data_IF_736893773922
#
_entry.id   IF_736893773922
#
_cell.length_a   1.000
_cell.length_b   1.000
_cell.length_c   1.000
_cell.angle_alpha   90.00
_cell.angle_beta   90.00
_cell.angle_gamma   90.00
#
_symmetry.space_group_name_H-M   'P 1'
#
loop_
_entity.id
_entity.type
_entity.pdbx_description
1 polymer ?
#
# COMPACT_ATOMS: atom_id res chain seq x y z
N UNK A 1 -50.75 27.04 -0.03
CA UNK A 1 -49.35 26.37 -0.03
C UNK A 1 -49.42 25.30 1.09
N UNK A 2 -48.07 24.41 0.26
CA UNK A 2 -47.85 23.21 0.68
C UNK A 2 -47.28 22.84 -0.24
N UNK A 3 -46.13 22.57 -0.86
CA UNK A 3 -45.56 21.71 -1.82
C UNK A 3 -45.07 20.38 -1.13
N UNK A 4 -45.87 19.22 -1.89
CA UNK A 4 -45.11 17.93 -2.15
C UNK A 4 -45.26 17.63 -3.90
N UNK A 5 -44.09 17.60 -4.67
CA UNK A 5 -43.46 16.64 -5.01
C UNK A 5 -42.95 15.21 -4.45
N UNK A 6 -44.13 13.70 -5.20
CA UNK A 6 -43.73 12.89 -4.76
C UNK A 6 -43.06 12.10 -6.01
N UNK A 7 -41.65 11.40 -5.54
CA UNK A 7 -41.51 10.81 -6.33
C UNK A 7 -41.68 9.69 -7.13
N UNK A 8 -41.56 9.51 -8.16
CA UNK A 8 -41.23 8.34 -8.94
C UNK A 8 -39.69 7.80 -9.29
N UNK A 9 -39.35 6.72 -8.86
CA UNK A 9 -39.24 5.35 -9.23
C UNK A 9 -38.59 5.23 -10.29
N UNK A 10 -37.45 4.48 -9.88
CA UNK A 10 -36.98 3.53 -10.73
C UNK A 10 -36.04 2.20 -9.84
N UNK A 11 -36.04 1.37 -9.37
CA UNK A 11 -35.79 0.35 -8.24
C UNK A 11 -35.42 -0.76 -9.60
N UNK A 12 -34.26 -1.27 -9.41
CA UNK A 12 -33.79 -2.34 -10.73
C UNK A 12 -33.04 -3.28 -10.17
N UNK A 13 -34.00 -4.32 -8.92
CA UNK A 13 -33.28 -5.82 -9.22
C UNK A 13 -32.55 -6.10 -10.02
N UNK A 14 -31.40 -6.91 -10.35
CA UNK A 14 -31.39 -8.24 -11.38
C UNK A 14 -30.86 -9.77 -10.28
N UNK A 15 -31.41 -10.00 -9.91
CA UNK A 15 -30.79 -11.42 -9.67
C UNK A 15 -31.06 -12.20 -10.58
N UNK A 16 -29.68 -13.16 -10.83
CA UNK A 16 -29.92 -14.32 -12.09
C UNK A 16 -30.63 -15.27 -11.24
N UNK A 17 -31.63 -15.92 -12.51
CA UNK A 17 -32.50 -17.11 -12.52
C UNK A 17 -33.11 -16.98 -14.42
N UNK A 18 -32.83 -18.62 -14.80
CA UNK A 18 -32.39 -18.82 -16.25
C UNK A 18 -33.71 -19.41 -16.23
N UNK A 19 -34.57 -19.08 -17.59
CA UNK A 19 -35.96 -19.53 -17.84
C UNK A 19 -35.84 -19.60 -19.27
N UNK A 20 -35.50 -21.15 -20.45
CA UNK A 20 -35.33 -21.31 -21.78
C UNK A 20 -36.57 -20.10 -22.45
N UNK A 21 -36.42 -19.83 -23.61
CA UNK A 21 -37.21 -19.92 -24.86
C UNK A 21 -36.85 -19.23 -26.05
N UNK A 22 -36.27 -19.73 -27.48
CA UNK A 22 -35.72 -19.77 -27.99
C UNK A 22 -36.51 -18.24 -28.64
N UNK A 23 -35.70 -17.50 -29.25
CA UNK A 23 -35.80 -16.47 -30.90
C UNK A 23 -34.37 -15.49 -31.09
N UNK A 24 -33.86 -15.93 -32.02
CA UNK A 24 -32.78 -15.40 -33.10
C UNK A 24 -31.34 -14.65 -32.79
N UNK A 25 -30.76 -15.39 -33.19
CA UNK A 25 -29.14 -15.54 -32.78
C UNK A 25 -28.36 -13.70 -33.22
N UNK A 26 -28.97 -12.48 -33.25
CA UNK A 26 -28.38 -11.65 -33.57
C UNK A 26 -28.53 -10.39 -32.72
N UNK A 27 -29.04 -10.53 -31.77
CA UNK A 27 -29.22 -9.29 -30.56
C UNK A 27 -27.97 -9.76 -29.53
N UNK A 28 -27.39 -11.49 -29.24
CA UNK A 28 -26.74 -11.63 -28.50
C UNK A 28 -25.48 -11.06 -27.95
N UNK A 29 -24.73 -10.76 -29.59
CA UNK A 29 -23.09 -10.64 -29.22
C UNK A 29 -23.48 -8.75 -28.54
N UNK A 30 -24.84 -7.98 -29.02
CA UNK A 30 -24.34 -6.38 -28.25
C UNK A 30 -24.70 -6.29 -26.81
N UNK A 31 -25.39 -7.14 -26.59
CA UNK A 31 -25.30 -7.51 -25.16
C UNK A 31 -24.05 -7.91 -23.94
N UNK A 32 -23.57 -9.05 -25.02
CA UNK A 32 -22.57 -9.10 -24.09
C UNK A 32 -21.60 -7.94 -23.84
N UNK A 33 -20.96 -7.48 -25.07
CA UNK A 33 -19.90 -6.46 -25.11
C UNK A 33 -20.57 -5.07 -24.26
N UNK A 34 -21.72 -4.92 -23.96
CA UNK A 34 -21.99 -4.16 -22.85
C UNK A 34 -21.94 -4.42 -21.41
N UNK A 35 -22.33 -5.48 -20.74
CA UNK A 35 -21.77 -5.99 -20.05
C UNK A 35 -20.63 -6.19 -19.40
N UNK A 36 -19.92 -6.76 -20.51
CA UNK A 36 -18.11 -6.61 -20.01
C UNK A 36 -17.74 -5.31 -19.97
N UNK A 37 -18.18 -4.56 -20.68
CA UNK A 37 -17.63 -3.01 -20.60
C UNK A 37 -17.79 -2.34 -19.37
N UNK A 38 -19.33 -2.60 -18.75
CA UNK A 38 -19.94 -2.33 -17.59
C UNK A 38 -19.48 -2.62 -16.60
N UNK A 39 -19.09 -3.82 -16.47
CA UNK A 39 -18.00 -4.78 -15.55
C UNK A 39 -16.67 -3.82 -15.14
N UNK A 40 -15.64 -3.98 -16.75
CA UNK A 40 -14.18 -3.51 -16.74
C UNK A 40 -14.68 -1.92 -15.70
N UNK A 41 -15.71 -0.77 -16.35
CA UNK A 41 -15.27 0.04 -15.75
C UNK A 41 -15.73 0.41 -14.21
N UNK A 42 -16.50 -0.57 -13.94
CA UNK A 42 -16.99 -0.42 -12.42
C UNK A 42 -15.69 -0.92 -11.60
N UNK A 43 -15.09 -2.02 -12.07
CA UNK A 43 -13.59 -2.59 -11.35
C UNK A 43 -12.60 -1.58 -10.82
N UNK A 44 -12.27 -1.02 -12.49
CA UNK A 44 -11.57 0.23 -12.31
C UNK A 44 -11.56 1.17 -11.31
N UNK A 45 -13.04 1.37 -10.70
CA UNK A 45 -13.22 2.42 -9.95
C UNK A 45 -12.99 2.00 -8.81
N UNK A 46 -13.22 0.84 -8.65
CA UNK A 46 -12.41 0.34 -7.19
C UNK A 46 -11.20 0.02 -6.47
N UNK A 47 -10.47 -0.03 -7.78
CA UNK A 47 -9.33 0.58 -7.55
C UNK A 47 -8.72 1.39 -7.02
N UNK A 48 -8.90 2.73 -7.38
CA UNK A 48 -8.85 3.75 -7.34
C UNK A 48 -10.12 4.42 -6.01
N UNK A 49 -10.82 3.73 -5.81
CA UNK A 49 -11.61 3.95 -4.59
C UNK A 49 -10.51 3.20 -3.19
N UNK A 50 -10.34 2.11 -3.54
CA UNK A 50 -8.86 1.65 -2.42
C UNK A 50 -7.59 2.24 -2.38
N UNK A 51 -7.21 2.87 -3.35
CA UNK A 51 -5.88 3.57 -2.95
C UNK A 51 -6.36 5.15 -2.42
N UNK A 52 -7.36 5.52 -2.70
CA UNK A 52 -7.57 6.64 -1.66
C UNK A 52 -8.35 6.60 -0.47
N UNK A 53 -8.22 5.40 0.16
CA UNK A 53 -8.89 5.19 1.27
C UNK A 53 -7.58 4.62 1.87
N UNK A 54 -6.48 3.84 1.57
CA UNK A 54 -5.08 3.57 2.17
C UNK A 54 -4.64 5.27 2.17
N UNK A 55 -4.48 6.09 1.52
CA UNK A 55 -3.71 7.61 1.52
C UNK A 55 -4.91 7.84 2.72
N UNK A 56 -5.95 8.12 2.76
CA UNK A 56 -6.99 8.71 3.86
C UNK A 56 -6.22 8.26 5.05
N UNK A 57 -6.51 6.67 5.69
CA UNK A 57 -6.13 5.88 6.77
C UNK A 57 -4.68 6.20 7.08
N UNK A 58 -3.87 6.45 5.92
CA UNK A 58 -2.14 6.73 6.22
C UNK A 58 -1.99 7.92 7.03
N UNK A 59 -2.38 9.00 5.96
CA UNK A 59 -2.03 10.64 5.76
C UNK A 59 -2.74 11.27 7.22
N UNK A 60 -3.86 10.50 7.83
CA UNK A 60 -3.97 11.61 9.04
C UNK A 60 -2.94 11.23 10.33
N UNK A 61 -3.27 12.51 10.80
CA UNK A 61 -2.64 12.94 11.85
C UNK A 61 -3.52 13.03 13.36
N UNK A 62 -3.44 12.35 13.78
CA UNK A 62 -4.32 12.36 15.41
C UNK A 62 -3.61 13.84 15.68
N UNK A 63 -5.25 14.21 15.73
CA UNK A 63 -5.76 15.52 16.35
C UNK A 63 -4.77 15.97 17.88
N UNK A 64 -4.20 17.49 17.76
CA UNK A 64 -3.76 18.10 19.25
C UNK A 64 -4.86 18.53 20.19
N UNK A 65 -5.63 18.51 19.33
CA UNK A 65 -7.01 18.53 20.53
C UNK A 65 -7.58 17.59 21.36
N UNK A 66 -7.84 17.96 22.31
CA UNK A 66 -8.23 16.92 23.65
C UNK A 66 -6.99 16.22 24.04
N UNK A 67 -5.46 16.25 23.59
CA UNK A 67 -4.75 15.45 24.09
C UNK A 67 -4.42 15.75 25.69
N UNK A 68 -4.23 14.57 26.39
CA UNK A 68 -3.45 14.62 27.60
C UNK A 68 -2.50 14.96 27.45
N UNK A 69 -1.45 16.08 28.29
CA UNK A 69 -0.55 16.40 28.96
C UNK A 69 0.47 15.23 28.98
N UNK A 70 1.73 15.51 28.41
CA UNK A 70 2.80 13.90 28.89
C UNK A 70 2.94 13.84 30.42
N UNK A 71 2.98 14.74 31.20
CA UNK A 71 2.99 14.64 32.67
C UNK A 71 1.70 13.89 33.26
N UNK A 72 0.91 13.89 32.26
CA UNK A 72 -0.55 13.21 32.97
C UNK A 72 -0.45 12.11 33.67
N UNK A 73 -1.06 11.73 34.88
CA UNK A 73 -0.67 10.30 35.60
C UNK A 73 -0.93 9.23 35.00
N UNK A 74 -1.73 9.48 33.93
CA UNK A 74 -2.57 7.87 33.03
C UNK A 74 -0.94 7.88 32.22
N UNK A 75 0.33 8.58 31.88
CA UNK A 75 1.24 8.42 31.72
C UNK A 75 2.31 7.42 31.90
N UNK A 76 1.78 7.35 33.53
CA UNK A 76 2.62 6.47 34.43
C UNK A 76 2.99 5.14 34.15
N UNK A 77 1.72 4.76 33.49
CA UNK A 77 1.22 3.23 32.97
C UNK A 77 2.27 2.79 31.40
N UNK A 78 2.44 4.10 30.69
CA UNK A 78 3.01 3.77 29.44
C UNK A 78 4.49 4.57 29.32
N UNK A 79 5.30 4.03 27.75
CA UNK A 79 6.14 5.21 27.75
C UNK A 79 5.84 6.59 26.73
N UNK A 80 6.42 7.77 27.52
CA UNK A 80 5.72 8.98 27.05
C UNK A 80 6.31 8.91 25.48
N UNK A 81 6.61 8.06 25.02
CA UNK A 81 7.01 8.33 23.79
C UNK A 81 6.04 6.81 22.89
N UNK A 82 5.86 6.29 23.24
CA UNK A 82 4.88 4.86 22.75
C UNK A 82 3.19 5.44 22.16
N UNK A 83 2.88 6.41 23.17
CA UNK A 83 1.34 6.48 23.31
C UNK A 83 0.93 7.88 23.13
N UNK A 84 -0.17 8.33 22.41
CA UNK A 84 -0.95 9.80 22.55
C UNK A 84 -2.49 9.06 23.35
N UNK A 85 -2.85 9.94 24.54
CA UNK A 85 -3.55 9.59 25.39
C UNK A 85 -4.56 11.16 25.17
N UNK A 86 -6.03 10.96 25.14
CA UNK A 86 -6.92 11.88 24.87
C UNK A 86 -7.89 12.02 26.17
N UNK A 87 -8.11 13.01 26.80
CA UNK A 87 -9.42 13.81 27.55
C UNK A 87 -9.97 12.63 27.52
N UNK A 88 -11.24 12.40 26.54
CA UNK A 88 -11.80 11.51 26.20
C UNK A 88 -12.10 10.01 26.00
N UNK A 89 -10.24 10.04 26.99
CA UNK A 89 -10.36 8.29 27.02
C UNK A 89 -9.61 7.47 25.79
N UNK A 90 -9.71 7.87 24.57
CA UNK A 90 -9.03 7.11 23.37
C UNK A 90 -7.54 7.09 23.63
N UNK A 91 -7.09 6.08 23.22
CA UNK A 91 -5.72 5.84 23.57
C UNK A 91 -4.77 5.05 22.14
N UNK A 92 -3.96 5.92 21.78
CA UNK A 92 -3.43 5.24 20.49
C UNK A 92 -1.65 5.32 20.37
N UNK A 93 -0.99 4.51 19.55
CA UNK A 93 0.46 4.09 19.40
C UNK A 93 0.38 5.88 18.96
N UNK A 94 2.02 6.15 19.61
CA UNK A 94 2.31 7.28 18.77
C UNK A 94 3.12 7.03 18.21
N UNK A 95 3.46 5.96 17.25
CA UNK A 95 4.58 5.60 15.71
C UNK A 95 3.46 5.12 14.69
N UNK A 96 2.90 4.19 14.57
CA UNK A 96 1.57 3.79 14.25
C UNK A 96 0.30 4.24 13.90
N UNK A 97 0.44 5.12 15.27
CA UNK A 97 -1.06 6.27 15.26
C UNK A 97 -2.50 5.30 15.37
N UNK A 98 -2.31 3.73 15.44
CA UNK A 98 -3.45 2.70 15.91
C UNK A 98 -4.70 3.08 16.75
N UNK A 99 -5.52 2.80 16.94
CA UNK A 99 -6.27 3.18 18.22
C UNK A 99 -6.24 1.76 18.98
N UNK A 100 -5.30 1.52 20.39
CA UNK A 100 -5.47 0.17 21.12
C UNK A 100 -6.08 0.27 22.02
N UNK A 101 -6.80 1.56 22.76
CA UNK A 101 -7.77 1.00 23.74
C UNK A 101 -8.53 2.42 23.90
N UNK A 102 -9.89 2.41 23.96
CA UNK A 102 -10.68 3.18 24.62
C UNK A 102 -11.27 2.53 26.49
N UNK A 103 -10.41 3.69 26.95
CA UNK A 103 -11.48 3.80 28.94
C UNK A 103 -12.65 3.69 28.25
N UNK A 104 -13.57 2.57 28.97
CA UNK A 104 -15.22 2.76 28.92
C UNK A 104 -15.36 3.73 29.31
N UNK A 105 -16.71 4.23 29.28
CA UNK A 105 -17.62 5.70 29.22
C UNK A 105 -16.41 7.21 28.80
N UNK A 106 -16.02 6.50 27.54
CA UNK A 106 -15.53 8.09 26.70
C UNK A 106 -16.83 8.67 26.11
N UNK A 107 -17.17 9.51 26.07
CA UNK A 107 -18.42 10.34 25.73
C UNK A 107 -18.26 10.10 23.81
N UNK A 108 -19.05 11.33 23.30
CA UNK A 108 -18.42 11.58 22.02
C UNK A 108 -17.20 12.04 21.37
N UNK A 109 -16.83 10.89 20.17
CA UNK A 109 -15.64 10.74 19.62
C UNK A 109 -15.28 12.69 19.33
N UNK A 110 -13.86 12.24 19.31
CA UNK A 110 -13.09 14.23 18.80
C UNK A 110 -13.35 14.23 17.79
N UNK A 111 -13.75 15.23 17.23
CA UNK A 111 -13.91 15.51 15.66
C UNK A 111 -12.45 15.47 15.55
N UNK A 112 -12.06 14.94 14.01
CA UNK A 112 -10.85 13.82 13.72
C UNK A 112 -10.10 12.36 13.63
N UNK A 113 -10.86 12.49 14.89
CA UNK A 113 -10.82 10.75 15.27
C UNK A 113 -11.33 9.48 14.63
N UNK A 114 -11.62 10.26 13.25
CA UNK A 114 -12.39 9.01 12.51
C UNK A 114 -11.57 7.69 11.68
N UNK A 115 -10.41 8.28 11.52
CA UNK A 115 -9.69 7.34 10.29
C UNK A 115 -9.03 6.54 11.29
N UNK A 116 -8.26 6.80 12.57
CA UNK A 116 -7.94 5.62 13.45
C UNK A 116 -8.97 4.74 14.36
N UNK A 117 -10.20 5.20 14.56
CA UNK A 117 -11.47 4.47 14.54
C UNK A 117 -11.75 3.53 13.55
N UNK A 118 -11.43 4.05 12.47
CA UNK A 118 -11.50 3.05 11.65
C UNK A 118 -11.01 2.16 11.22
N UNK A 119 -9.25 2.92 11.31
CA UNK A 119 -8.66 1.26 11.09
C UNK A 119 -8.84 0.20 12.68
N UNK A 120 -8.73 0.48 13.69
CA UNK A 120 -9.05 -0.46 14.34
C UNK A 120 -10.39 -1.33 14.31
N UNK A 121 -11.79 -0.73 13.87
CA UNK A 121 -12.97 -1.35 13.84
C UNK A 121 -12.57 -2.29 12.69
N UNK A 122 -11.68 -2.47 11.46
CA UNK A 122 -11.61 -2.99 10.31
C UNK A 122 -10.66 -3.85 10.66
N UNK A 123 -9.35 -3.83 11.59
CA UNK A 123 -9.31 -4.78 12.41
C UNK A 123 -10.26 -6.15 12.79
N UNK A 124 -10.57 -5.11 14.10
CA UNK A 124 -12.22 -6.20 14.66
C UNK A 124 -12.84 -6.98 13.95
N UNK A 125 -13.42 -6.05 12.86
CA UNK A 125 -14.23 -6.91 12.02
C UNK A 125 -13.33 -7.95 10.87
N UNK A 126 -12.49 -7.54 10.59
CA UNK A 126 -11.35 -8.86 9.87
C UNK A 126 -11.17 -9.99 10.80
N UNK A 127 -10.71 -10.05 12.04
CA UNK A 127 -10.57 -11.28 13.03
C UNK A 127 -11.86 -11.75 13.39
N UNK A 128 -12.80 -10.97 13.29
CA UNK A 128 -14.19 -11.67 13.53
C UNK A 128 -14.95 -12.27 12.25
N UNK A 129 -13.99 -12.05 11.46
CA UNK A 129 -14.48 -12.40 10.27
C UNK A 129 -13.97 -13.74 9.65
N UNK A 130 -12.89 -13.90 10.07
CA UNK A 130 -11.69 -15.21 10.40
C UNK A 130 -12.28 -16.19 11.32
N UNK A 131 -12.61 -15.80 12.09
CA UNK A 131 -13.13 -16.47 13.38
C UNK A 131 -14.83 -17.36 12.56
N UNK A 132 -15.27 -16.02 12.46
CA UNK A 132 -16.64 -16.90 12.00
C UNK A 132 -16.42 -17.93 10.64
N UNK A 133 -15.75 -18.11 9.82
CA UNK A 133 -15.01 -18.45 8.83
C UNK A 133 -14.78 -20.20 9.41
N UNK A 134 -13.88 -20.33 10.75
CA UNK A 134 -13.09 -21.01 11.14
C UNK A 134 -14.19 -21.76 12.15
N UNK A 135 -15.21 -20.88 12.75
CA UNK A 135 -16.03 -21.93 14.21
C UNK A 135 -17.16 -21.88 13.99
N UNK A 136 -17.90 -21.43 12.89
CA UNK A 136 -19.57 -21.23 12.65
C UNK A 136 -19.96 -19.73 12.16
N UNK A 137 -20.23 -19.46 11.28
CA UNK A 137 -21.18 -18.09 10.82
C UNK A 137 -21.87 -17.01 11.76
N UNK A 138 -22.32 -17.13 13.13
CA UNK A 138 -23.02 -16.87 14.13
C UNK A 138 -22.41 -15.44 14.58
N UNK A 139 -21.27 -15.43 13.91
CA UNK A 139 -20.39 -14.06 14.17
C UNK A 139 -20.80 -12.52 12.72
N UNK A 140 -21.50 -13.14 11.68
CA UNK A 140 -21.65 -12.47 10.78
C UNK A 140 -22.35 -11.16 10.86
N UNK A 141 -23.55 -11.02 11.97
CA UNK A 141 -24.11 -9.83 12.75
C UNK A 141 -23.44 -8.93 13.33
N UNK A 142 -22.21 -9.47 14.28
CA UNK A 142 -21.44 -8.87 14.93
C UNK A 142 -20.42 -7.97 13.60
N UNK A 143 -19.98 -8.74 12.95
CA UNK A 143 -18.93 -7.95 11.71
C UNK A 143 -19.55 -7.42 11.10
N UNK A 144 -21.07 -7.35 10.53
CA UNK A 144 -21.66 -6.49 10.32
C UNK A 144 -22.36 -5.09 10.74
N UNK A 145 -22.33 -5.14 12.20
CA UNK A 145 -22.73 -3.90 13.32
C UNK A 145 -21.10 -3.38 13.38
N UNK A 146 -19.99 -4.11 13.58
CA UNK A 146 -18.79 -3.44 13.63
C UNK A 146 -18.44 -2.80 12.23
N UNK A 147 -18.84 -2.95 10.98
CA UNK A 147 -18.56 -1.97 10.33
C UNK A 147 -19.60 -1.06 10.03
N UNK A 148 -21.03 -0.76 10.32
CA UNK A 148 -21.93 -0.03 10.74
C UNK A 148 -21.42 0.71 11.13
N UNK A 149 -20.63 0.73 12.49
CA UNK A 149 -20.15 1.73 13.67
C UNK A 149 -19.17 2.76 12.49
N UNK A 150 -18.25 1.70 11.84
CA UNK A 150 -17.38 3.00 11.13
C UNK A 150 -17.76 3.68 10.13
N UNK A 151 -18.97 3.50 9.50
CA UNK A 151 -19.46 3.75 8.59
C UNK A 151 -20.51 5.41 9.19
N UNK A 152 -21.28 4.62 10.03
CA UNK A 152 -21.95 5.98 10.43
C UNK A 152 -20.94 7.25 11.20
N UNK A 153 -19.82 7.01 11.57
CA UNK A 153 -18.90 8.24 12.20
C UNK A 153 -17.74 8.07 11.01
N UNK A 154 -17.69 7.83 10.11
CA UNK A 154 -16.92 8.02 8.53
C UNK A 154 -17.20 9.14 7.67
N UNK A 155 -16.61 10.54 7.79
CA UNK A 155 -17.22 11.12 6.55
C UNK A 155 -16.37 11.26 5.01
N UNK A 156 -15.72 10.38 5.27
CA UNK A 156 -15.02 10.26 3.78
C UNK A 156 -15.27 8.98 2.80
N UNK A 157 -15.79 9.96 2.23
CA UNK A 157 -16.84 9.11 0.87
C UNK A 157 -16.67 7.99 0.19
N UNK A 158 -15.36 7.79 -0.17
CA UNK A 158 -14.58 6.54 -0.81
C UNK A 158 -14.83 5.44 0.35
N UNK A 159 -14.28 5.30 1.17
CA UNK A 159 -14.25 4.52 2.93
C UNK A 159 -16.01 4.47 2.97
N UNK A 160 -17.01 5.01 3.12
CA UNK A 160 -18.36 4.98 3.08
C UNK A 160 -18.85 3.85 1.92
N UNK A 161 -18.43 4.35 0.69
CA UNK A 161 -19.02 3.25 -0.08
C UNK A 161 -17.99 2.12 -0.06
N UNK A 162 -17.04 1.97 0.20
CA UNK A 162 -16.79 0.85 0.38
C UNK A 162 -17.18 0.01 1.56
N UNK A 163 -17.41 0.52 2.82
CA UNK A 163 -18.31 -0.55 4.03
C UNK A 163 -19.33 -0.57 3.37
N UNK A 164 -20.08 -0.01 3.06
CA UNK A 164 -21.42 -0.09 2.21
C UNK A 164 -21.38 -1.70 1.39
N UNK A 165 -20.75 -1.56 0.56
CA UNK A 165 -20.49 -2.85 -0.23
C UNK A 165 -20.32 -4.01 0.22
N UNK A 166 -19.17 -4.04 1.60
CA UNK A 166 -19.05 -4.96 2.27
C UNK A 166 -20.02 -5.36 3.16
N UNK A 167 -20.66 -4.59 3.69
CA UNK A 167 -22.27 -4.95 4.96
C UNK A 167 -23.28 -5.44 4.02
N UNK A 168 -23.03 -4.87 2.65
CA UNK A 168 -24.44 -5.48 1.62
C UNK A 168 -23.94 -6.94 1.37
N UNK A 169 -22.47 -7.09 0.95
CA UNK A 169 -22.27 -8.53 0.67
C UNK A 169 -22.76 -9.50 2.54
N UNK A 170 -22.30 -9.10 3.48
CA UNK A 170 -22.03 -9.94 4.42
C UNK A 170 -23.96 -10.16 4.48
N UNK A 171 -24.35 -9.42 4.45
CA UNK A 171 -26.08 -9.39 4.74
C UNK A 171 -26.23 -10.63 3.68
N UNK A 172 -25.99 -10.02 2.60
CA UNK A 172 -26.14 -11.63 1.34
C UNK A 172 -25.95 -12.52 2.05
N UNK A 173 -24.82 -12.88 2.66
CA UNK A 173 -24.28 -14.28 3.12
C UNK A 173 -25.01 -14.32 4.32
N UNK A 174 -25.48 -13.81 5.26
CA UNK A 174 -26.19 -14.29 6.32
C UNK A 174 -27.55 -14.95 6.03
N UNK A 175 -28.03 -14.79 4.80
CA UNK A 175 -29.07 -15.22 4.25
C UNK A 175 -28.81 -16.14 3.58
N UNK A 176 -28.25 -16.80 3.40
CA UNK A 176 -27.80 -18.08 3.00
C UNK A 176 -27.85 -18.79 4.14
N UNK A 177 -28.37 -20.08 3.80
CA UNK A 177 -28.79 -21.22 4.52
C UNK A 177 -27.73 -22.33 4.73
N UNK A 178 -27.04 -22.61 3.04
CA UNK A 178 -25.97 -23.50 3.42
C UNK A 178 -24.51 -22.76 4.05
N UNK A 179 -23.84 -23.62 4.63
CA UNK A 179 -22.61 -23.20 5.56
C UNK A 179 -21.41 -23.20 4.54
N UNK A 180 -21.26 -24.45 3.65
CA UNK A 180 -19.70 -24.30 2.71
C UNK A 180 -20.07 -23.17 1.80
N UNK A 181 -21.42 -23.01 1.01
CA UNK A 181 -21.95 -21.81 0.06
C UNK A 181 -21.46 -20.15 1.20
N UNK A 182 -21.97 -20.68 2.47
CA UNK A 182 -21.96 -19.11 3.27
C UNK A 182 -19.93 -18.66 2.76
N UNK A 183 -19.51 -19.74 3.24
CA UNK A 183 -18.17 -20.22 3.50
C UNK A 183 -17.07 -19.19 2.29
N UNK A 184 -17.83 -19.84 1.10
CA UNK A 184 -16.88 -19.42 -0.61
C UNK A 184 -17.43 -18.26 -0.76
N UNK A 185 -18.41 -17.21 0.53
CA UNK A 185 -18.63 -16.11 -0.50
C UNK A 185 -18.36 -15.07 1.04
N UNK A 186 -17.88 -15.66 1.56
CA UNK A 186 -17.10 -14.57 2.95
C UNK A 186 -15.69 -14.81 2.34
N UNK A 187 -15.17 -15.82 2.13
CA UNK A 187 -13.63 -15.89 1.83
C UNK A 187 -13.18 -14.56 0.83
N UNK A 188 -13.37 -14.27 -0.66
CA UNK A 188 -12.89 -12.97 -0.84
C UNK A 188 -13.25 -11.58 -0.35
N UNK A 189 -13.87 -11.73 0.79
CA UNK A 189 -14.78 -10.19 1.43
C UNK A 189 -13.89 -10.40 2.65
N UNK A 190 -13.26 -11.35 2.97
CA UNK A 190 -12.22 -11.47 4.08
C UNK A 190 -10.69 -11.25 3.56
N UNK A 191 -10.06 -11.46 2.14
CA UNK A 191 -9.45 -11.01 1.70
C UNK A 191 -9.34 -9.97 1.24
N UNK A 192 -10.13 -9.49 0.57
CA UNK A 192 -10.32 -8.26 0.57
C UNK A 192 -10.08 -6.85 1.96
N UNK A 193 -10.26 -7.31 3.23
CA UNK A 193 -10.58 -6.82 4.38
C UNK A 193 -8.71 -6.52 4.64
N UNK A 194 -8.09 -7.51 4.59
CA UNK A 194 -6.49 -8.16 5.20
C UNK A 194 -6.00 -7.29 3.87
N UNK A 195 -5.95 -7.16 2.83
CA UNK A 195 -5.49 -6.43 1.71
C UNK A 195 -5.48 -5.62 1.90
N UNK A 196 -6.24 -4.58 2.40
CA UNK A 196 -6.69 -3.28 2.54
C UNK A 196 -6.12 -2.78 4.19
N UNK A 197 -5.87 -4.08 4.80
CA UNK A 197 -5.34 -3.52 6.18
C UNK A 197 -4.17 -3.33 6.14
N UNK A 198 -3.26 -4.52 5.66
CA UNK A 198 -1.72 -4.75 5.16
C UNK A 198 -1.06 -3.94 4.10
N UNK A 199 -1.99 -3.43 3.54
CA UNK A 199 -0.99 -1.31 2.60
C UNK A 199 -1.38 -0.58 3.54
N UNK A 200 -2.69 -0.31 4.38
CA UNK A 200 -2.41 0.40 5.43
C UNK A 200 -1.41 0.74 6.52
N UNK A 201 -0.54 -0.67 7.63
CA UNK A 201 -0.03 -0.63 7.96
C UNK A 201 1.29 -0.80 7.24
N UNK A 202 1.63 -1.09 5.99
CA UNK A 202 3.07 -1.04 4.90
C UNK A 202 2.91 0.52 4.85
N UNK A 203 1.97 1.34 4.73
CA UNK A 203 2.11 2.81 4.46
C UNK A 203 2.38 3.30 5.60
N UNK A 204 1.85 3.12 6.57
CA UNK A 204 1.78 3.79 8.10
C UNK A 204 2.77 3.41 8.94
N UNK A 205 3.64 2.63 8.60
CA UNK A 205 5.08 1.57 9.34
C UNK A 205 6.09 1.46 8.54
N UNK A 206 6.85 2.14 7.73
CA UNK A 206 7.76 2.15 7.01
C UNK A 206 8.98 1.54 7.90
N UNK A 207 9.15 2.00 9.21
CA UNK A 207 10.27 1.32 9.99
C UNK A 207 9.93 -0.21 10.13
N UNK A 208 9.37 -0.97 9.82
CA UNK A 208 9.33 -2.72 9.77
C UNK A 208 10.96 -3.38 9.53
N UNK A 209 11.99 -3.40 9.91
CA UNK A 209 13.61 -3.75 9.10
C UNK A 209 12.80 -5.03 8.18
N UNK A 210 13.03 -4.20 7.45
CA UNK A 210 13.25 -5.06 6.04
C UNK A 210 15.02 -5.60 6.38
N UNK A 211 14.95 -7.41 6.10
CA UNK A 211 16.11 -7.97 6.90
C UNK A 211 17.45 -7.21 7.92
N UNK A 212 17.35 -7.46 8.95
CA UNK A 212 18.20 -6.81 9.62
C UNK A 212 19.63 -6.61 9.20
N UNK A 213 20.02 -7.60 8.95
CA UNK A 213 21.09 -7.98 7.78
C UNK A 213 21.30 -7.42 6.53
N UNK A 214 20.78 -6.59 6.10
CA UNK A 214 20.60 -6.11 4.56
C UNK A 214 20.76 -4.46 5.06
N UNK A 215 19.96 -4.06 6.27
CA UNK A 215 19.79 -2.88 6.61
C UNK A 215 21.29 -2.50 7.09
N UNK A 216 21.69 -3.23 7.94
CA UNK A 216 22.92 -3.09 8.30
C UNK A 216 24.34 -3.48 7.57
N UNK A 217 23.91 -3.75 6.62
CA UNK A 217 25.04 -3.82 5.32
C UNK A 217 24.78 -2.32 4.57
N UNK A 218 23.83 -1.63 4.03
CA UNK A 218 23.94 -0.25 4.11
C UNK A 218 24.11 0.61 4.81
N UNK A 219 24.19 0.53 5.96
CA UNK A 219 24.24 1.27 7.51
C UNK A 219 25.88 1.24 7.52
N UNK A 220 26.31 0.60 7.06
CA UNK A 220 27.55 0.25 7.12
C UNK A 220 28.95 0.68 6.07
N UNK A 221 27.91 0.87 5.29
CA UNK A 221 28.58 1.74 3.86
C UNK A 221 29.37 3.04 3.45
N UNK A 222 30.51 2.74 3.55
CA UNK A 222 31.04 4.51 3.35
C UNK A 222 31.76 5.07 1.86
N UNK A 223 31.15 5.90 1.45
CA UNK A 223 31.99 6.30 -0.23
C UNK A 223 33.38 6.50 0.09
N UNK A 224 33.82 5.67 -1.08
CA UNK A 224 35.56 5.36 -0.59
C UNK A 224 36.25 6.95 -1.24
N UNK A 225 37.49 7.20 -0.31
CA UNK A 225 37.94 8.65 -0.54
C UNK A 225 38.77 8.50 -2.00
N UNK A 226 39.18 7.04 -2.55
CA UNK A 226 40.46 7.05 -3.64
C UNK A 226 39.46 7.64 -5.12
N UNK A 227 40.05 8.17 -5.53
CA UNK A 227 39.74 8.63 -7.07
C UNK A 227 38.30 9.54 -7.03
N UNK A 228 38.28 10.49 -5.48
CA UNK A 228 37.33 11.35 -5.50
C UNK A 228 37.94 12.90 -6.57
N UNK A 229 37.05 13.13 -7.05
CA UNK A 229 37.45 14.36 -8.29
C UNK A 229 37.06 15.88 -6.82
N UNK A 230 38.07 16.21 -6.90
CA UNK A 230 38.13 17.78 -6.08
C UNK A 230 37.12 18.35 -6.14
N UNK A 231 36.09 19.60 -4.92
CA UNK A 231 35.14 19.94 -5.33
C UNK A 231 35.18 21.08 -6.20
N UNK A 232 36.58 21.63 -6.19
CA UNK A 232 37.19 22.81 -7.36
C UNK A 232 36.35 22.41 -8.65
N UNK A 233 36.56 21.11 -9.16
CA UNK A 233 36.87 20.87 -10.29
C UNK A 233 35.68 21.27 -11.90
N UNK A 234 35.81 21.49 -12.89
CA UNK A 234 34.50 21.89 -14.01
C UNK A 234 33.85 20.59 -13.48
N UNK A 235 33.93 19.43 -13.28
CA UNK A 235 32.71 18.29 -13.39
C UNK A 235 30.99 18.98 -13.02
N UNK A 236 31.53 19.33 -11.43
CA UNK A 236 30.87 19.79 -10.25
C UNK A 236 29.48 20.82 -11.07
N UNK A 237 30.23 21.78 -12.26
CA UNK A 237 29.21 22.64 -12.69
C UNK A 237 28.32 22.50 -12.66
N UNK A 238 27.31 23.47 -11.83
CA UNK A 238 25.72 23.37 -11.90
C UNK A 238 25.16 22.02 -11.29
N UNK A 239 26.04 21.69 -9.97
CA UNK A 239 25.87 20.17 -9.14
C UNK A 239 26.03 21.00 -7.81
N UNK A 240 25.10 20.79 -7.15
CA UNK A 240 25.75 21.08 -5.52
C UNK A 240 26.93 19.83 -5.03
N UNK A 241 27.81 20.71 -4.83
CA UNK A 241 29.39 19.96 -4.47
C UNK A 241 29.40 19.58 -2.76
N UNK A 242 28.23 19.99 -2.31
CA UNK A 242 28.27 19.90 -0.96
C UNK A 242 27.11 18.31 -0.61
N UNK A 243 26.39 18.17 -1.54
CA UNK A 243 25.75 16.83 -1.50
C UNK A 243 25.86 16.14 -2.17
N UNK A 244 26.55 16.16 -3.40
CA UNK A 244 27.33 14.87 -4.11
C UNK A 244 28.75 15.38 -4.22
N UNK A 245 29.14 13.34 -4.61
CA UNK A 245 30.72 13.22 -4.72
C UNK A 245 30.68 12.59 -5.99
N UNK A 246 31.89 12.97 -6.84
CA UNK A 246 31.95 12.75 -8.10
C UNK A 246 33.61 12.14 -8.60
N UNK A 247 33.31 11.05 -9.21
CA UNK A 247 34.60 10.13 -9.23
C UNK A 247 35.29 10.09 -10.72
N UNK A 248 36.87 9.81 -10.43
CA UNK A 248 37.16 9.98 -11.91
C UNK A 248 36.59 9.16 -12.80
N UNK A 249 36.24 7.85 -12.67
CA UNK A 249 35.64 7.16 -13.16
C UNK A 249 34.36 7.69 -13.99
N UNK A 250 33.83 8.42 -13.76
CA UNK A 250 32.84 8.72 -14.29
C UNK A 250 30.65 8.44 -13.05
N UNK A 251 31.51 8.01 -11.56
CA UNK A 251 30.65 8.04 -11.20
C UNK A 251 30.05 9.19 -10.26
N UNK A 252 28.73 9.41 -10.15
CA UNK A 252 28.33 10.25 -8.99
C UNK A 252 27.48 9.41 -8.03
N UNK A 253 27.52 9.90 -6.68
CA UNK A 253 27.38 9.64 -5.23
C UNK A 253 26.82 10.98 -4.82
N UNK A 254 25.17 10.49 -3.75
CA UNK A 254 24.94 11.74 -2.69
C UNK A 254 25.73 11.32 -1.69
N UNK A 255 26.62 12.35 -0.72
CA UNK A 255 26.83 11.95 -0.03
C UNK A 255 26.62 11.78 1.29
N UNK A 256 25.89 12.23 1.34
CA UNK A 256 24.26 11.50 2.34
C UNK A 256 24.40 10.12 2.91
N UNK A 257 23.65 9.69 1.78
CA UNK A 257 23.50 8.04 1.57
C UNK A 257 24.11 7.45 1.43
N UNK A 258 25.68 7.67 0.23
CA UNK A 258 26.23 6.93 -0.33
C UNK A 258 26.00 6.24 -1.34
N UNK A 259 24.09 6.54 -2.20
CA UNK A 259 23.67 5.92 -3.34
C UNK A 259 24.00 6.33 -4.40
N UNK A 260 24.72 5.76 -5.39
CA UNK A 260 24.90 6.49 -6.65
C UNK A 260 23.74 7.08 -7.38
N UNK A 261 23.90 8.24 -7.94
CA UNK A 261 22.65 9.59 -8.07
C UNK A 261 22.97 9.63 -9.56
N UNK A 262 24.27 9.29 -10.32
CA UNK A 262 24.80 9.21 -11.88
C UNK A 262 25.77 8.51 -11.76
N UNK A 263 25.75 8.39 -13.52
CA UNK A 263 26.57 7.92 -14.14
C UNK A 263 26.88 8.53 -15.47
N UNK A 264 28.04 8.19 -15.79
CA UNK A 264 28.58 8.56 -17.20
C UNK A 264 28.10 8.06 -18.34
N UNK A 265 27.54 7.90 -19.30
CA UNK A 265 27.66 7.61 -20.54
C UNK A 265 27.73 8.07 -21.33
N UNK A 266 29.31 7.16 -22.38
CA UNK A 266 29.94 7.58 -23.19
C UNK A 266 28.91 7.58 -24.55
N UNK A 267 29.84 8.16 -25.58
CA UNK A 267 29.10 8.41 -27.11
C UNK A 267 29.59 7.32 -27.40
N UNK A 268 30.35 6.63 -27.32
CA UNK A 268 30.10 4.88 -27.72
C UNK A 268 29.21 4.00 -27.18
N UNK A 269 28.50 4.34 -26.24
CA UNK A 269 27.31 3.38 -25.71
C UNK A 269 27.90 2.95 -24.33
N UNK A 270 29.31 3.15 -24.06
CA UNK A 270 30.18 2.25 -22.53
C UNK A 270 29.43 2.83 -21.71
N UNK A 271 29.46 2.76 -20.47
CA UNK A 271 28.63 3.20 -19.50
C UNK A 271 30.22 3.16 -18.37
N UNK A 272 30.02 4.46 -17.56
CA UNK A 272 30.75 3.78 -16.34
C UNK A 272 30.94 2.74 -15.22
N UNK A 273 31.91 2.26 -14.97
CA UNK A 273 31.40 1.02 -14.23
C UNK A 273 32.44 1.45 -12.68
N UNK A 274 31.37 0.97 -11.73
CA UNK A 274 32.02 0.82 -10.40
C UNK A 274 33.50 0.58 -10.00
N UNK A 275 34.24 0.97 -9.27
CA UNK A 275 34.92 0.06 -8.42
C UNK A 275 34.62 -1.13 -7.25
N UNK A 276 35.37 -2.20 -7.18
CA UNK A 276 35.10 -2.82 -6.23
C UNK A 276 34.00 -2.14 -4.46
N UNK A 277 34.69 -1.13 -4.54
CA UNK A 277 34.48 0.01 -3.62
C UNK A 277 33.08 0.77 -3.21
N UNK A 278 32.91 1.08 -4.92
CA UNK A 278 31.73 2.02 -5.31
C UNK A 278 30.59 0.94 -5.23
N UNK A 279 31.07 -0.55 -5.50
CA UNK A 279 29.08 -1.39 -5.63
C UNK A 279 28.14 -1.37 -4.93
N UNK A 280 28.46 -1.65 -3.61
CA UNK A 280 27.56 -0.82 -2.77
C UNK A 280 26.63 0.43 -3.08
N UNK A 281 27.42 1.31 -3.48
CA UNK A 281 26.63 2.38 -3.61
C UNK A 281 25.85 2.50 -4.91
N UNK A 282 26.12 1.65 -6.39
CA UNK A 282 26.08 1.24 -7.13
C UNK A 282 24.61 0.61 -7.31
N UNK A 283 24.43 -0.19 -6.41
CA UNK A 283 23.81 -1.56 -6.35
C UNK A 283 22.27 -0.51 -5.70
N UNK A 284 22.33 0.70 -4.13
CA UNK A 284 21.63 1.30 -3.80
C UNK A 284 20.99 2.27 -5.01
N UNK A 285 21.93 2.85 -5.58
CA UNK A 285 21.71 3.66 -6.63
C UNK A 285 20.22 2.61 -7.88
N UNK A 286 21.30 1.31 -8.40
CA UNK A 286 20.12 0.95 -9.25
C UNK A 286 18.73 0.50 -8.85
N UNK A 287 18.92 0.22 -7.38
CA UNK A 287 17.24 0.13 -6.73
C UNK A 287 16.50 1.13 -6.67
N UNK A 288 16.75 2.52 -6.36
CA UNK A 288 16.44 3.91 -6.39
C UNK A 288 16.03 4.12 -8.06
N UNK A 289 16.69 4.06 -8.53
CA UNK A 289 16.46 3.82 -10.37
C UNK A 289 15.33 3.09 -10.29
N UNK A 290 15.05 1.78 -10.26
CA UNK A 290 13.91 0.98 -10.14
C UNK A 290 12.82 1.50 -9.66
N UNK A 291 12.80 1.67 -8.69
CA UNK A 291 11.55 2.48 -7.85
C UNK A 291 11.27 4.06 -8.68
N UNK A 292 11.84 4.48 -8.95
CA UNK A 292 11.53 5.81 -9.44
C UNK A 292 10.89 5.74 -10.98
N UNK A 293 10.73 4.68 -11.35
CA UNK A 293 10.15 4.46 -13.07
C UNK A 293 8.60 4.90 -12.85
N UNK A 294 7.87 5.66 -12.24
CA UNK A 294 6.63 6.15 -12.81
C UNK A 294 5.12 5.23 -12.18
N UNK A 295 5.41 4.13 -11.45
CA UNK A 295 4.28 3.77 -10.67
C UNK A 295 3.26 2.36 -11.26
N UNK A 296 2.65 1.65 -10.90
CA UNK A 296 2.40 0.47 -11.03
C UNK A 296 1.71 0.32 -12.27
N UNK A 297 0.32 1.53 -12.37
CA UNK A 297 -0.34 1.99 -14.00
C UNK A 297 0.57 2.20 -15.46
N UNK A 298 1.97 3.10 -15.14
CA UNK A 298 2.85 2.57 -15.89
C UNK A 298 3.76 1.74 -16.09
N UNK A 299 3.80 0.61 -15.48
CA UNK A 299 4.30 0.06 -15.87
C UNK A 299 2.87 -1.69 -16.52
N UNK A 300 2.13 -1.45 -15.71
CA UNK A 300 1.40 -2.47 -16.41
C UNK A 300 0.88 -1.59 -18.26
N UNK A 301 1.02 -1.10 -18.23
CA UNK A 301 0.87 -0.55 -20.03
C UNK A 301 2.19 -0.65 -20.58
N UNK A 302 3.63 -0.19 -19.99
CA UNK A 302 4.75 -0.66 -20.73
C UNK A 302 5.86 -1.61 -20.25
N UNK A 303 5.39 -3.11 -19.80
CA UNK A 303 5.86 -3.55 -19.00
C UNK A 303 7.14 -3.32 -17.85
N UNK A 304 7.60 -4.13 -17.87
CA UNK A 304 8.73 -4.64 -16.40
C UNK A 304 10.04 -4.15 -16.64
N UNK A 305 10.46 -4.14 -17.61
CA UNK A 305 12.01 -4.85 -18.80
C UNK A 305 12.56 -3.84 -17.94
N UNK A 306 11.69 -2.32 -17.78
CA UNK A 306 13.40 -0.99 -16.75
C UNK A 306 13.88 -1.72 -15.86
N UNK A 307 12.91 -2.04 -14.76
CA UNK A 307 12.87 -2.78 -13.37
C UNK A 307 13.96 -3.77 -13.05
N UNK A 308 13.17 -5.03 -14.19
CA UNK A 308 13.90 -5.91 -14.33
C UNK A 308 15.40 -5.87 -14.74
N UNK A 309 16.18 -5.13 -15.74
CA UNK A 309 17.18 -4.53 -15.63
C UNK A 309 18.51 -4.03 -15.13
N UNK A 310 17.52 -3.27 -14.27
CA UNK A 310 18.36 -2.64 -13.46
C UNK A 310 18.51 -3.51 -11.83
N UNK A 311 17.58 -3.80 -11.75
CA UNK A 311 17.90 -5.48 -10.58
C UNK A 311 18.41 -6.20 -10.49
N UNK A 312 18.46 -6.66 -12.00
CA UNK A 312 19.64 -7.45 -12.50
C UNK A 312 21.24 -6.86 -12.92
N UNK A 313 21.49 -5.79 -13.34
CA UNK A 313 22.03 -5.07 -12.96
C UNK A 313 22.69 -4.62 -11.53
N UNK A 314 21.86 -4.85 -10.42
CA UNK A 314 22.33 -4.25 -9.25
C UNK A 314 22.49 -6.25 -8.94
N UNK A 315 22.17 -6.74 -9.09
CA UNK A 315 22.26 -8.56 -8.69
C UNK A 315 23.68 -8.71 -9.23
N UNK A 316 24.51 -8.11 -10.02
CA UNK A 316 25.59 -8.66 -10.89
C UNK A 316 26.35 -8.09 -10.09
N UNK A 317 26.00 -6.96 -9.57
CA UNK A 317 27.01 -6.06 -8.86
C UNK A 317 27.40 -6.24 -7.24
N UNK A 318 25.99 -7.05 -6.89
CA UNK A 318 26.08 -7.49 -5.30
C UNK A 318 27.14 -8.60 -4.92
N UNK A 319 27.91 -8.73 -4.02
CA UNK A 319 28.54 -9.93 -3.50
C UNK A 319 27.68 -10.21 -2.03
N UNK A 320 26.59 -9.80 -1.60
CA UNK A 320 26.33 -9.44 -0.13
C UNK A 320 25.22 -10.62 -0.54
N UNK A 321 25.02 -12.02 0.29
CA UNK A 321 24.37 -12.81 -0.31
C UNK A 321 22.34 -12.89 0.12
N UNK A 322 21.99 -12.06 1.14
CA UNK A 322 21.36 -11.59 1.19
C UNK A 322 20.30 -10.75 0.45
N UNK A 323 21.05 -10.15 -0.15
CA UNK A 323 20.72 -8.78 -1.30
C UNK A 323 20.26 -9.72 -2.04
N UNK A 324 21.43 -10.78 -2.55
CA UNK A 324 20.97 -11.18 -4.11
C UNK A 324 19.76 -12.46 -3.63
N UNK A 325 18.98 -12.81 -2.57
CA UNK A 325 17.91 -13.39 -2.49
C UNK A 325 16.84 -12.49 -2.81
N UNK A 326 17.19 -11.15 -1.80
CA UNK A 326 15.78 -10.43 -2.03
C UNK A 326 15.85 -9.58 -3.65
N UNK A 327 17.18 -9.40 -4.00
CA UNK A 327 16.97 -8.79 -5.84
C UNK A 327 16.41 -9.69 -6.82
N UNK A 328 16.51 -11.33 -6.47
CA UNK A 328 16.38 -12.79 -7.32
C UNK A 328 14.49 -12.68 -6.58
N UNK A 329 14.00 -12.25 -6.12
CA UNK A 329 12.81 -12.69 -5.43
C UNK A 329 12.14 -11.44 -6.15
N UNK A 330 12.35 -10.43 -6.34
CA UNK A 330 11.91 -8.91 -6.81
C UNK A 330 12.13 -9.24 -8.04
N UNK A 331 12.98 -9.82 -8.88
CA UNK A 331 12.99 -9.73 -10.52
C UNK A 331 11.86 -11.04 -10.79
N UNK A 332 11.99 -12.00 -10.22
CA UNK A 332 10.62 -12.96 -10.57
C UNK A 332 9.38 -12.14 -10.21
N UNK A 333 9.39 -11.74 -9.00
CA UNK A 333 7.90 -11.08 -8.88
C UNK A 333 7.30 -10.39 -9.85
N UNK A 334 8.32 -9.00 -10.16
CA UNK A 334 8.13 -8.18 -11.73
C UNK A 334 7.93 -9.29 -12.41
N UNK A 335 8.87 -10.35 -13.13
CA UNK A 335 8.54 -11.65 -13.99
C UNK A 335 7.01 -12.22 -14.20
N UNK A 336 6.91 -12.44 -13.03
CA UNK A 336 5.37 -12.93 -12.53
C UNK A 336 4.52 -12.30 -13.04
N UNK A 337 4.19 -11.01 -12.49
CA UNK A 337 3.48 -9.91 -12.72
C UNK A 337 3.37 -9.59 -14.24
N UNK A 338 4.15 -9.68 -15.00
CA UNK A 338 4.63 -9.28 -16.85
C UNK A 338 4.20 -10.25 -17.28
N UNK A 339 3.74 -11.58 -16.72
CA UNK A 339 3.05 -12.83 -17.36
C UNK A 339 1.70 -13.32 -17.18
N UNK A 340 1.13 -12.26 -16.48
CA UNK A 340 -0.12 -12.24 -16.03
C UNK A 340 -0.93 -11.80 -17.50
N UNK A 341 -2.19 -12.69 -17.61
CA UNK A 341 -2.74 -12.13 -18.49
C UNK A 341 -4.18 -11.58 -18.27
N UNK A 342 -4.25 -10.85 -16.64
CA UNK A 342 -5.58 -10.15 -16.32
C UNK A 342 -4.81 -8.94 -15.66
N UNK A 343 -4.86 -7.20 -16.79
CA UNK A 343 -4.47 -6.37 -16.45
C UNK A 343 -4.50 -6.01 -14.78
N UNK A 344 -5.61 -6.28 -14.02
CA UNK A 344 -5.66 -6.28 -12.26
C UNK A 344 -4.85 -6.80 -11.37
N UNK A 345 -4.72 -8.24 -11.63
CA UNK A 345 -4.02 -9.21 -11.17
C UNK A 345 -2.15 -8.59 -11.27
N UNK A 346 -2.34 -8.12 -12.29
CA UNK A 346 -0.85 -7.48 -13.26
C UNK A 346 -0.74 -6.24 -12.32
N UNK A 347 -1.42 -5.24 -12.52
CA UNK A 347 -1.47 -3.84 -11.43
C UNK A 347 -1.21 -4.00 -10.29
N UNK A 348 -1.55 -5.44 -9.44
CA UNK A 348 -1.79 -5.44 -8.03
C UNK A 348 -0.37 -5.76 -7.74
N UNK A 349 -0.18 -6.73 -8.64
CA UNK A 349 1.64 -7.40 -8.02
C UNK A 349 2.14 -6.31 -8.73
N UNK A 350 2.20 -5.45 -9.38
CA UNK A 350 3.48 -4.39 -9.80
C UNK A 350 3.46 -3.34 -9.04
N UNK A 351 2.23 -3.41 -8.05
CA UNK A 351 2.05 -2.13 -6.92
C UNK A 351 2.87 -2.71 -5.76
N UNK A 352 2.55 -4.08 -5.29
CA UNK A 352 3.05 -4.69 -4.57
C UNK A 352 4.74 -4.92 -4.68
N UNK A 353 5.19 -5.12 -6.00
CA UNK A 353 6.73 -5.07 -6.33
C UNK A 353 7.43 -4.09 -6.00
N UNK A 354 6.81 -2.50 -6.64
CA UNK A 354 7.08 -1.71 -6.37
C UNK A 354 7.16 -0.86 -4.71
N UNK A 355 6.12 -1.69 -4.15
CA UNK A 355 6.05 -1.35 -2.68
C UNK A 355 7.08 -1.94 -1.84
N UNK A 356 8.04 -3.03 -1.94
CA UNK A 356 9.19 -3.79 -1.77
C UNK A 356 10.29 -2.40 -2.06
N UNK A 357 10.32 -1.96 -3.29
CA UNK A 357 11.48 -1.79 -3.71
C UNK A 357 11.75 -0.08 -2.78
N UNK A 358 10.49 0.57 -3.13
CA UNK A 358 10.42 1.76 -2.16
C UNK A 358 10.65 1.50 -1.01
N UNK A 359 10.48 0.49 -0.20
CA UNK A 359 10.49 -0.41 1.67
C UNK A 359 12.39 -0.20 1.73
N UNK A 360 12.95 -0.64 0.53
CA UNK A 360 14.21 -1.08 0.67
C UNK A 360 15.10 0.23 0.11
N UNK A 361 14.51 1.08 -0.69
CA UNK A 361 15.70 2.58 -0.25
C UNK A 361 15.19 3.60 0.39
N UNK A 362 14.10 3.33 1.21
CA UNK A 362 14.60 3.80 2.69
C UNK A 362 15.15 3.75 3.29
N UNK A 363 15.58 2.25 3.58
CA UNK A 363 17.05 2.08 4.17
C UNK A 363 18.35 2.75 4.07
N UNK A 364 18.14 3.38 2.45
CA UNK A 364 19.48 4.10 2.22
C UNK A 364 19.81 5.37 3.06
N UNK A 365 18.90 5.66 3.61
CA UNK A 365 18.87 7.20 4.71
C UNK A 365 19.48 6.89 5.71
N UNK A 366 20.51 7.63 6.32
CA UNK A 366 21.30 7.35 7.09
C UNK A 366 21.10 9.00 8.32
#
# INVERSE_FOLDING_TARGET
MMNYRAVLAAGALFLVGGLLTACSDSDEQAASGKAEAAKTTQEDAGALQEERIVEYLTDYELPQEGRLPKDHELYSYWDEGAVILYENGYSFDGETKELFAIAKDSGDMIEGQEPAFANMKLEEATNSLDMAMRHNPEGLPEVIATLGQVKDVNEFPPLEGWLQNRIDGLMEVEAIENAEKRKAMIEPVLLSMENLLERVRETANPTKPYEPEIAQFFADYELPEAGQIPKDDPTYKGVNVDALVAYENGMMFERSSGQMVARKHYDDGTKSEPTPEQATGAVMGLIADAASNGGAQRHASQGSEFMIGRLSEAKELNEFPPLEEWLTARIEGYTAADAMNDDQDRVLALTNENAELNKMVQLFRK
#
